data_IF_915991149721
#
_entry.id   IF_915991149721
#
_cell.length_a   1.000
_cell.length_b   1.000
_cell.length_c   1.000
_cell.angle_alpha   90.00
_cell.angle_beta   90.00
_cell.angle_gamma   90.00
#
_symmetry.space_group_name_H-M   'P 1'
#
loop_
_entity.id
_entity.type
_entity.pdbx_description
1 polymer ?
#
# COMPACT_ATOMS: atom_id res chain seq x y z
N UNK A 1 -18.59 -1.37 7.83
CA UNK A 1 -17.13 -1.24 7.50
C UNK A 1 -16.64 0.04 7.87
N UNK A 2 -15.17 0.43 7.89
CA UNK A 2 -15.06 1.79 7.20
C UNK A 2 -15.84 2.73 6.68
N UNK A 3 -15.84 4.30 7.07
CA UNK A 3 -16.91 4.89 6.22
C UNK A 3 -16.07 5.41 5.14
N UNK A 4 -14.93 5.31 5.23
CA UNK A 4 -14.23 5.57 3.47
C UNK A 4 -14.55 4.26 2.62
N UNK A 5 -14.57 3.52 3.27
CA UNK A 5 -14.90 2.20 2.08
C UNK A 5 -16.39 2.25 1.82
N UNK A 6 -17.39 2.87 2.57
CA UNK A 6 -19.07 2.72 2.42
C UNK A 6 -19.13 3.82 1.10
N UNK A 7 -18.20 5.09 1.43
CA UNK A 7 -17.89 5.65 0.64
C UNK A 7 -17.78 5.79 -0.47
N UNK A 8 -16.36 5.02 -0.63
CA UNK A 8 -15.53 4.18 -2.18
C UNK A 8 -17.19 3.27 -2.59
N UNK A 9 -17.56 2.93 -2.05
CA UNK A 9 -18.76 1.65 -3.04
C UNK A 9 -19.98 2.93 -3.36
N UNK A 10 -20.44 3.69 -2.70
CA UNK A 10 -21.36 4.71 -3.32
C UNK A 10 -21.06 5.07 -4.47
N UNK A 11 -19.39 5.96 -4.35
CA UNK A 11 -19.21 6.54 -5.66
C UNK A 11 -18.96 5.52 -6.90
N UNK A 12 -18.45 4.73 -6.56
CA UNK A 12 -18.38 3.25 -7.70
C UNK A 12 -19.62 3.11 -7.96
N UNK A 13 -21.00 2.47 -7.11
CA UNK A 13 -22.00 2.51 -7.71
C UNK A 13 -22.99 3.40 -8.58
N UNK A 14 -22.66 4.52 -8.03
CA UNK A 14 -23.11 5.63 -8.78
C UNK A 14 -22.63 5.76 -10.24
N UNK A 15 -20.98 5.49 -10.32
CA UNK A 15 -20.71 5.62 -11.61
C UNK A 15 -21.06 4.20 -12.84
N UNK A 16 -21.19 3.18 -12.10
CA UNK A 16 -21.43 2.39 -12.49
C UNK A 16 -23.16 2.51 -12.94
N UNK A 17 -23.91 2.99 -12.13
CA UNK A 17 -25.48 3.37 -12.60
C UNK A 17 -25.69 4.24 -13.51
N UNK A 18 -24.72 5.39 -13.98
CA UNK A 18 -24.28 6.37 -14.84
C UNK A 18 -24.31 5.95 -16.51
N UNK A 19 -23.55 4.94 -16.44
CA UNK A 19 -23.64 4.08 -17.62
C UNK A 19 -24.94 3.91 -18.28
N UNK A 20 -26.64 3.74 -17.45
CA UNK A 20 -27.79 3.38 -17.70
C UNK A 20 -27.57 2.19 -18.38
N UNK A 21 -27.42 1.24 -18.23
CA UNK A 21 -27.54 -0.19 -18.49
C UNK A 21 -28.33 -1.13 -17.07
N UNK A 22 -28.40 -0.42 -16.11
CA UNK A 22 -29.01 -1.11 -15.03
C UNK A 22 -30.46 -0.75 -14.80
N UNK A 23 -31.10 -0.09 -15.51
CA UNK A 23 -32.20 0.66 -15.56
C UNK A 23 -32.58 1.07 -14.30
N UNK A 24 -32.13 2.03 -13.66
CA UNK A 24 -32.28 2.65 -12.46
C UNK A 24 -32.62 4.05 -13.00
N UNK A 25 -33.85 4.77 -12.59
CA UNK A 25 -34.54 6.17 -12.39
C UNK A 25 -33.11 6.77 -11.90
N UNK A 26 -33.40 8.08 -12.64
CA UNK A 26 -32.05 9.43 -12.24
C UNK A 26 -32.05 9.73 -10.45
N UNK A 27 -33.09 9.66 -10.33
CA UNK A 27 -33.76 10.15 -9.04
C UNK A 27 -33.14 9.59 -7.95
N UNK A 28 -32.87 7.95 -7.90
CA UNK A 28 -31.99 6.89 -7.22
C UNK A 28 -30.46 7.49 -7.13
N UNK A 29 -30.09 7.74 -8.24
CA UNK A 29 -29.11 8.13 -8.58
C UNK A 29 -28.41 9.85 -7.84
N UNK A 30 -29.38 10.49 -7.58
CA UNK A 30 -29.35 11.73 -7.34
C UNK A 30 -29.07 12.00 -5.68
N UNK A 31 -29.79 10.88 -5.16
CA UNK A 31 -30.21 11.08 -4.11
C UNK A 31 -28.42 10.13 -3.42
N UNK A 32 -27.88 9.59 -4.06
CA UNK A 32 -26.99 8.10 -3.52
C UNK A 32 -26.08 9.87 -3.61
N UNK A 33 -26.16 10.62 -4.70
CA UNK A 33 -24.93 11.61 -4.51
C UNK A 33 -25.31 12.94 -3.31
N UNK A 34 -27.06 12.93 -2.98
CA UNK A 34 -27.11 13.71 -1.92
C UNK A 34 -26.49 13.31 -0.19
N UNK A 35 -26.45 11.82 -0.57
CA UNK A 35 -26.01 11.24 0.97
C UNK A 35 -24.51 11.48 0.49
N UNK A 36 -23.43 11.11 -0.56
CA UNK A 36 -22.21 11.52 -0.53
C UNK A 36 -22.06 12.70 -0.24
N UNK A 37 -22.58 13.98 -0.96
CA UNK A 37 -21.95 15.40 -0.95
C UNK A 37 -22.64 15.81 0.81
N UNK A 38 -23.38 15.40 1.46
CA UNK A 38 -23.67 15.87 2.83
C UNK A 38 -22.88 15.07 3.99
N UNK A 39 -22.29 14.17 3.33
CA UNK A 39 -21.26 12.83 4.22
C UNK A 39 -22.01 12.33 5.26
N UNK A 40 -23.02 11.70 4.97
CA UNK A 40 -23.96 10.77 5.26
C UNK A 40 -24.07 9.52 4.84
N UNK A 41 -23.08 8.80 5.20
CA UNK A 41 -22.83 7.67 5.35
C UNK A 41 -23.57 6.06 6.07
N UNK A 42 -23.92 5.32 5.23
CA UNK A 42 -24.49 4.47 5.38
C UNK A 42 -23.78 3.20 6.45
N UNK A 43 -24.51 2.66 7.37
CA UNK A 43 -23.95 1.74 8.64
C UNK A 43 -23.67 0.47 7.90
N UNK A 44 -22.65 -0.08 7.19
CA UNK A 44 -22.75 -1.44 6.50
C UNK A 44 -21.98 -2.50 7.65
N UNK A 45 -22.15 -3.94 7.57
CA UNK A 45 -21.43 -4.64 8.37
C UNK A 45 -20.33 -4.59 7.69
N UNK A 46 -19.19 -5.33 8.47
CA UNK A 46 -17.76 -5.68 7.87
C UNK A 46 -17.57 -6.89 7.06
N UNK A 47 -18.51 -8.02 7.48
CA UNK A 47 -18.62 -9.52 7.44
C UNK A 47 -19.51 -9.82 7.10
N UNK A 48 -19.49 -11.23 6.21
CA UNK A 48 -20.60 -11.69 6.09
C UNK A 48 -20.54 -11.80 4.00
N UNK A 49 -19.95 -10.93 3.48
CA UNK A 49 -20.20 -10.77 1.85
C UNK A 49 -19.09 -12.25 1.34
N UNK A 50 -19.26 -13.19 0.52
CA UNK A 50 -18.44 -13.63 0.10
C UNK A 50 -18.30 -12.67 -1.65
N UNK A 51 -18.93 -12.16 -1.93
CA UNK A 51 -18.72 -11.01 -3.43
C UNK A 51 -19.17 -12.20 -4.19
N UNK A 52 -20.58 -12.32 -4.36
CA UNK A 52 -21.23 -12.85 -5.47
C UNK A 52 -22.45 -12.22 -5.91
N UNK A 53 -22.77 -12.72 -6.98
CA UNK A 53 -24.65 -11.84 -7.80
C UNK A 53 -25.78 -12.38 -6.11
N UNK A 54 -25.93 -13.10 -5.37
CA UNK A 54 -26.86 -13.56 -4.43
C UNK A 54 -26.57 -12.67 -3.20
N UNK A 55 -24.89 -12.37 -3.18
CA UNK A 55 -24.65 -11.34 -1.84
C UNK A 55 -24.97 -10.15 -2.09
N UNK A 56 -26.02 -10.02 -1.97
CA UNK A 56 -26.92 -8.20 -2.11
C UNK A 56 -26.03 -7.64 -0.94
N UNK A 57 -26.01 -8.34 0.53
CA UNK A 57 -26.05 -7.98 1.68
C UNK A 57 -25.38 -6.51 2.12
N UNK A 58 -23.85 -5.96 1.63
CA UNK A 58 -23.58 -5.22 1.37
C UNK A 58 -24.01 -3.78 0.66
N UNK A 59 -24.61 -3.70 -0.34
CA UNK A 59 -25.51 -2.71 -1.08
C UNK A 59 -26.60 -2.76 -0.49
N UNK A 60 -27.32 -3.66 0.22
CA UNK A 60 -29.17 -3.68 0.90
C UNK A 60 -29.00 -2.87 2.15
N UNK A 61 -28.07 -2.49 2.76
CA UNK A 61 -27.87 -1.59 3.85
C UNK A 61 -27.89 -0.18 3.01
N UNK A 62 -27.35 0.08 1.64
CA UNK A 62 -27.17 1.51 1.56
C UNK A 62 -28.87 1.66 0.55
N UNK A 63 -29.48 0.81 0.05
CA UNK A 63 -30.74 0.68 -0.65
C UNK A 63 -31.62 0.83 0.85
N UNK A 64 -31.76 0.27 1.97
CA UNK A 64 -32.56 0.50 2.82
C UNK A 64 -32.66 1.86 3.28
N UNK A 65 -31.39 2.58 3.12
CA UNK A 65 -31.38 4.00 3.57
C UNK A 65 -32.21 4.64 2.62
N UNK A 66 -31.72 4.18 1.39
CA UNK A 66 -32.48 5.33 -0.29
C UNK A 66 -34.35 4.78 -0.24
N UNK A 67 -34.31 3.99 1.13
CA UNK A 67 -36.45 3.56 1.22
C UNK A 67 -36.56 4.03 2.33
N UNK A 68 -35.40 4.93 3.20
CA UNK A 68 -35.60 5.33 4.12
C UNK A 68 -36.45 4.57 5.57
N UNK A 69 -35.62 3.39 5.37
CA UNK A 69 -35.56 2.07 6.67
C UNK A 69 -35.66 2.32 8.00
N UNK A 70 -36.41 2.62 8.56
CA UNK A 70 -35.95 3.10 9.96
C UNK A 70 -34.90 2.47 10.89
N UNK A 71 -35.23 1.03 10.47
CA UNK A 71 -34.03 0.09 10.67
C UNK A 71 -32.83 0.36 10.11
N UNK A 72 -32.34 1.09 9.14
CA UNK A 72 -31.61 1.09 8.86
C UNK A 72 -30.16 2.76 9.44
N UNK A 73 -29.20 2.63 9.43
CA UNK A 73 -28.56 3.80 10.02
C UNK A 73 -27.66 4.04 9.43
N UNK A 74 -27.26 5.92 9.85
CA UNK A 74 -25.85 6.15 8.88
C UNK A 74 -25.55 7.21 9.68
N UNK A 75 -24.39 7.05 9.51
CA UNK A 75 -22.97 7.88 10.62
C UNK A 75 -23.39 9.49 9.97
N UNK A 76 -23.39 10.77 10.86
CA UNK A 76 -23.27 11.92 10.28
C UNK A 76 -22.27 12.78 11.02
N UNK A 77 -21.95 13.76 10.74
CA UNK A 77 -21.50 14.98 11.71
C UNK A 77 -22.32 15.33 12.74
N UNK A 78 -20.94 15.63 13.66
CA UNK A 78 -21.81 15.74 15.42
C UNK A 78 -21.87 17.08 15.77
N UNK A 79 -21.11 18.31 14.40
CA UNK A 79 -20.49 19.21 14.47
C UNK A 79 -19.32 19.52 15.86
N UNK A 80 -19.00 18.91 16.26
CA UNK A 80 -17.87 19.23 17.19
C UNK A 80 -16.95 18.34 16.51
N UNK A 81 -16.58 17.82 15.37
CA UNK A 81 -15.46 17.09 15.30
C UNK A 81 -15.53 15.41 15.37
N UNK A 82 -16.94 15.25 15.92
CA UNK A 82 -17.10 13.61 16.18
C UNK A 82 -18.11 12.95 15.34
N UNK A 83 -18.71 11.66 15.06
CA UNK A 83 -19.57 10.99 14.46
C UNK A 83 -20.99 10.81 15.18
N UNK A 84 -22.19 10.78 14.53
CA UNK A 84 -23.47 10.49 15.56
C UNK A 84 -24.16 9.38 14.48
N UNK A 85 -24.77 8.61 15.16
CA UNK A 85 -25.56 7.59 14.31
C UNK A 85 -26.54 7.84 14.19
N UNK A 86 -27.45 8.05 12.64
CA UNK A 86 -28.73 8.56 12.95
C UNK A 86 -29.77 7.42 11.78
N UNK A 87 -30.76 7.42 12.16
CA UNK A 87 -31.77 6.88 11.23
C UNK A 87 -31.51 7.17 10.05
N UNK A 88 -32.12 6.34 9.26
CA UNK A 88 -31.87 6.65 7.68
C UNK A 88 -33.56 7.80 7.49
N UNK A 89 -34.47 7.45 7.69
CA UNK A 89 -35.25 8.29 7.80
C UNK A 89 -35.13 9.60 8.02
N UNK A 90 -34.43 9.85 9.65
CA UNK A 90 -33.86 11.18 9.73
C UNK A 90 -32.73 11.68 9.09
N UNK A 91 -31.57 10.71 8.39
CA UNK A 91 -30.73 10.95 7.35
C UNK A 91 -31.83 11.44 6.40
N UNK A 92 -32.79 11.15 5.48
CA UNK A 92 -33.72 11.77 4.62
C UNK A 92 -34.29 13.15 5.04
N UNK A 93 -34.84 13.28 5.99
CA UNK A 93 -35.20 14.69 6.68
C UNK A 93 -34.44 15.37 6.47
N UNK A 94 -33.23 15.44 6.91
CA UNK A 94 -32.10 16.27 7.19
C UNK A 94 -31.75 16.52 5.62
N UNK A 95 -31.76 16.04 4.53
CA UNK A 95 -31.66 16.11 3.20
C UNK A 95 -32.78 16.94 2.48
N UNK A 96 -33.76 16.62 3.03
CA UNK A 96 -35.31 17.50 3.11
C UNK A 96 -35.56 16.76 1.88
N UNK A 97 -35.27 15.10 1.78
CA UNK A 97 -35.58 14.09 0.31
C UNK A 97 -36.60 13.02 0.61
N UNK A 98 -37.26 12.93 0.04
CA UNK A 98 -37.97 12.26 0.13
C UNK A 98 -37.76 10.81 -0.23
N UNK A 99 -37.74 9.70 0.50
CA UNK A 99 -37.47 8.27 0.32
C UNK A 99 -38.08 7.44 -0.77
N UNK A 100 -37.00 6.79 -1.51
CA UNK A 100 -37.16 6.29 -3.01
C UNK A 100 -38.05 4.33 -2.51
N UNK A 101 -39.66 4.73 -3.35
CA UNK A 101 -39.98 3.23 -3.57
C UNK A 101 -39.20 3.18 -4.86
N UNK A 102 -38.93 1.78 -4.69
CA UNK A 102 -38.24 0.87 -5.70
C UNK A 102 -39.40 0.62 -7.04
N UNK A 103 -39.13 0.77 -8.28
CA UNK A 103 -39.68 0.57 -9.05
C UNK A 103 -39.08 -1.20 -9.52
N UNK A 104 -39.50 -2.10 -10.74
CA UNK A 104 -39.25 -2.99 -11.21
C UNK A 104 -37.51 -2.61 -11.54
N UNK A 105 -36.98 -3.99 -11.22
CA UNK A 105 -35.88 -4.08 -10.99
C UNK A 105 -35.22 -3.22 -10.27
N UNK A 106 -35.25 -1.90 -10.49
CA UNK A 106 -34.19 -0.80 -9.58
C UNK A 106 -33.67 -0.90 -8.40
N UNK A 107 -34.19 -1.78 -7.33
CA UNK A 107 -33.46 -2.17 -6.27
C UNK A 107 -32.38 -3.28 -6.77
N UNK A 108 -32.87 -4.53 -7.34
CA UNK A 108 -31.74 -5.27 -7.66
C UNK A 108 -30.24 -4.36 -8.60
N UNK A 109 -30.79 -3.38 -9.46
CA UNK A 109 -30.27 -2.25 -10.07
C UNK A 109 -29.29 -1.99 -8.67
N UNK A 110 -29.42 -1.48 -7.84
CA UNK A 110 -28.63 -0.81 -6.77
C UNK A 110 -27.89 -1.81 -6.00
N UNK A 111 -28.85 -2.86 -5.76
CA UNK A 111 -27.73 -3.85 -4.88
C UNK A 111 -27.17 -4.50 -5.38
N UNK A 112 -26.89 -5.24 -6.59
CA UNK A 112 -26.23 -6.03 -7.70
C UNK A 112 -24.97 -5.47 -8.04
N UNK A 113 -23.64 -5.65 -7.87
CA UNK A 113 -22.08 -5.23 -8.47
C UNK A 113 -21.33 -5.65 -7.88
N UNK A 114 -20.08 -5.04 -7.97
CA UNK A 114 -19.00 -5.54 -7.45
C UNK A 114 -18.69 -4.63 -6.88
N UNK A 115 -19.49 -3.34 -6.55
CA UNK A 115 -19.11 -1.95 -6.08
C UNK A 115 -17.87 -1.70 -5.23
N UNK A 116 -18.65 -2.54 -3.51
CA UNK A 116 -18.06 -2.67 -2.64
C UNK A 116 -16.70 -3.23 -2.18
N UNK A 117 -16.75 -4.25 -2.95
CA UNK A 117 -15.04 -4.98 -3.31
C UNK A 117 -14.17 -4.22 -3.89
N UNK A 118 -14.40 -3.75 -4.63
CA UNK A 118 -13.69 -2.65 -5.75
C UNK A 118 -13.15 -1.36 -5.33
N UNK A 119 -14.18 -0.47 -4.11
CA UNK A 119 -13.41 0.43 -3.79
C UNK A 119 -12.84 0.12 -2.85
N UNK A 120 -13.17 -0.84 -1.71
CA UNK A 120 -11.81 -1.30 -0.85
C UNK A 120 -10.78 -2.04 -1.34
N UNK A 121 -10.58 -2.36 -2.33
CA UNK A 121 -9.29 -2.78 -3.38
C UNK A 121 -8.62 -1.54 -4.15
N UNK A 122 -9.74 -0.57 -4.52
CA UNK A 122 -9.12 0.63 -4.88
C UNK A 122 -7.91 1.55 -3.64
N UNK A 123 -8.90 1.68 -2.61
CA UNK A 123 -7.66 2.54 -1.67
C UNK A 123 -6.83 1.30 -1.34
N UNK A 124 -6.91 0.13 -0.98
CA UNK A 124 -5.99 -0.81 -0.83
C UNK A 124 -4.54 -0.18 -1.82
N UNK A 125 -4.99 -0.72 -2.69
CA UNK A 125 -3.82 -0.48 -3.95
C UNK A 125 -3.46 1.28 -4.02
N UNK A 126 -3.97 1.67 -3.55
CA UNK A 126 -3.04 3.49 -3.65
C UNK A 126 -2.41 3.07 -2.29
N UNK A 127 -2.67 2.53 -1.18
CA UNK A 127 -1.80 2.79 -0.18
C UNK A 127 -0.18 1.67 -0.90
N UNK A 128 -0.57 0.39 -1.06
CA UNK A 128 0.02 -0.36 -1.65
C UNK A 128 1.59 0.38 -2.95
N UNK A 129 0.88 1.04 -3.20
CA UNK A 129 1.84 2.08 -4.22
C UNK A 129 2.70 3.00 -3.61
N UNK A 130 2.17 4.22 -2.36
CA UNK A 130 2.68 4.34 -1.41
C UNK A 130 3.89 3.50 -1.33
N UNK A 131 3.69 2.14 0.03
CA UNK A 131 4.25 1.60 0.10
C UNK A 131 6.02 1.06 -0.75
N UNK A 132 5.21 0.91 -2.06
CA UNK A 132 6.39 0.32 -3.15
C UNK A 132 7.39 1.60 -3.29
N UNK A 133 6.65 2.63 -3.70
CA UNK A 133 7.53 3.81 -3.11
C UNK A 133 8.74 4.24 -2.26
N UNK A 134 8.06 4.37 -0.89
CA UNK A 134 8.73 3.88 0.42
C UNK A 134 10.02 3.31 0.73
N UNK A 135 9.10 1.74 0.34
CA UNK A 135 10.52 0.91 0.19
C UNK A 135 11.77 0.74 -0.32
N UNK A 136 11.75 1.47 -1.79
CA UNK A 136 12.92 2.11 -2.56
C UNK A 136 13.51 3.33 -1.82
N UNK A 137 12.77 3.80 -1.13
CA UNK A 137 13.44 5.20 -0.38
C UNK A 137 13.81 4.38 1.02
N UNK A 138 13.54 3.95 1.81
CA UNK A 138 14.24 2.79 3.27
C UNK A 138 15.70 2.42 2.32
N UNK A 139 15.29 1.51 1.19
CA UNK A 139 16.58 0.91 -0.06
C UNK A 139 17.56 1.41 0.32
N UNK A 140 17.66 3.35 -0.60
CA UNK A 140 18.61 3.76 -0.55
C UNK A 140 18.84 4.41 0.67
N UNK A 141 18.84 4.32 2.12
CA UNK A 141 18.93 5.01 3.30
C UNK A 141 19.88 3.61 3.50
N UNK A 142 18.98 2.56 3.56
CA UNK A 142 20.23 1.26 4.03
C UNK A 142 21.16 0.98 3.14
N UNK A 143 21.26 1.08 1.82
CA UNK A 143 22.72 1.51 1.32
C UNK A 143 23.47 2.46 1.28
N UNK A 144 22.99 3.81 1.93
CA UNK A 144 23.73 5.18 2.31
C UNK A 144 24.30 3.81 4.31
N UNK A 145 23.41 3.77 5.15
CA UNK A 145 23.64 3.18 6.30
C UNK A 145 24.75 2.06 6.31
N UNK A 146 24.38 1.08 5.44
CA UNK A 146 25.50 0.40 5.41
C UNK A 146 26.83 0.27 4.59
N UNK A 147 26.87 1.76 4.00
CA UNK A 147 28.17 1.39 3.28
C UNK A 147 28.12 0.82 2.03
N UNK A 148 27.20 1.00 1.30
CA UNK A 148 27.02 -0.13 0.21
C UNK A 148 27.39 0.58 -1.26
N UNK A 149 27.94 -0.03 -2.14
CA UNK A 149 27.86 0.23 -3.49
C UNK A 149 26.82 0.93 -4.25
N UNK A 150 26.52 2.19 -5.07
CA UNK A 150 25.94 2.46 -5.88
C UNK A 150 25.80 1.84 -7.32
N UNK A 151 26.92 0.98 -7.38
CA UNK A 151 27.37 -0.04 -8.42
C UNK A 151 25.74 -0.89 -8.49
N UNK A 152 25.53 -1.40 -7.73
CA UNK A 152 24.45 -2.41 -7.77
C UNK A 152 22.92 -2.19 -8.19
N UNK A 153 22.95 -0.72 -8.37
CA UNK A 153 21.80 0.19 -9.05
C UNK A 153 22.57 0.44 -10.77
N UNK A 154 23.20 -0.11 -11.42
CA UNK A 154 24.10 0.32 -12.59
C UNK A 154 23.44 0.03 -13.61
N UNK A 155 22.67 1.13 -14.73
CA UNK A 155 21.80 1.04 -15.50
C UNK A 155 21.93 -0.28 -16.65
N UNK A 156 23.25 -0.58 -16.94
CA UNK A 156 23.70 -1.91 -17.69
C UNK A 156 23.05 -3.41 -17.11
N UNK A 157 22.64 -2.99 -15.79
CA UNK A 157 21.99 -4.63 -15.31
C UNK A 157 20.85 -4.51 -15.45
N UNK A 158 19.78 -3.35 -16.39
CA UNK A 158 19.03 -2.68 -16.66
C UNK A 158 18.65 -3.14 -18.19
N UNK A 159 19.67 -2.68 -18.96
CA UNK A 159 19.99 -2.28 -19.96
C UNK A 159 20.00 -3.90 -20.90
N UNK A 160 20.74 -5.12 -20.28
CA UNK A 160 21.01 -6.35 -20.44
C UNK A 160 19.79 -7.42 -20.13
N UNK A 161 19.27 -7.37 -18.95
CA UNK A 161 17.54 -7.59 -18.33
C UNK A 161 16.57 -6.88 -18.23
N UNK A 162 16.14 -6.40 -19.31
CA UNK A 162 15.07 -5.27 -19.36
C UNK A 162 13.81 -5.41 -18.81
N UNK A 163 13.32 -5.69 -17.83
CA UNK A 163 12.54 -5.50 -16.78
C UNK A 163 11.85 -4.25 -16.65
N UNK A 164 10.39 -4.02 -17.33
CA UNK A 164 10.09 -2.81 -16.50
C UNK A 164 10.34 -2.13 -15.29
N UNK A 165 10.56 -2.84 -14.38
CA UNK A 165 9.88 -2.67 -12.91
C UNK A 165 11.44 -2.51 -12.29
N UNK A 166 12.21 -3.53 -13.00
CA UNK A 166 14.01 -3.68 -12.72
C UNK A 166 14.08 -2.00 -12.84
N UNK A 167 14.09 -1.77 -14.21
CA UNK A 167 14.70 -0.36 -14.78
C UNK A 167 14.12 0.88 -13.62
N UNK A 168 12.70 0.64 -13.49
CA UNK A 168 12.25 1.69 -12.60
C UNK A 168 12.52 1.45 -11.16
N UNK A 169 12.75 0.49 -10.91
CA UNK A 169 13.32 0.40 -9.05
C UNK A 169 14.81 0.76 -9.02
N UNK A 170 15.91 0.84 -10.21
CA UNK A 170 17.16 1.05 -10.25
C UNK A 170 17.35 2.57 -10.27
N UNK A 171 16.10 3.14 -11.27
CA UNK A 171 16.44 4.32 -11.48
C UNK A 171 15.91 5.19 -9.95
N UNK A 172 15.24 4.91 -9.71
CA UNK A 172 14.61 5.72 -8.29
C UNK A 172 15.60 5.62 -7.50
N UNK A 173 16.23 4.39 -6.92
CA UNK A 173 17.05 4.72 -5.80
C UNK A 173 18.41 4.81 -5.80
N UNK A 174 19.00 5.19 -7.46
CA UNK A 174 20.02 5.96 -8.09
C UNK A 174 19.69 7.30 -7.95
N UNK A 175 18.61 7.87 -8.14
CA UNK A 175 17.90 9.06 -7.96
C UNK A 175 18.15 9.49 -6.12
N UNK A 176 17.80 8.62 -5.61
CA UNK A 176 17.42 8.69 -4.15
C UNK A 176 19.17 8.67 -3.18
N UNK A 177 20.19 8.40 -4.31
CA UNK A 177 21.34 7.71 -3.62
C UNK A 177 21.77 9.30 -4.36
N UNK A 178 21.11 10.18 -5.12
CA UNK A 178 22.26 11.46 -5.60
C UNK A 178 23.16 12.33 -4.60
N UNK A 179 23.92 12.59 -4.89
CA UNK A 179 24.87 13.64 -3.70
C UNK A 179 25.54 12.83 -2.58
N UNK A 180 24.86 11.76 -2.11
CA UNK A 180 25.38 10.74 -0.86
C UNK A 180 26.89 10.92 -1.21
N UNK A 181 27.14 11.02 0.51
CA UNK A 181 28.67 10.81 0.64
C UNK A 181 28.74 9.38 1.52
N UNK A 182 27.93 8.41 1.68
CA UNK A 182 27.92 7.13 2.80
C UNK A 182 27.91 6.12 1.67
N UNK A 183 26.93 6.69 0.91
CA UNK A 183 27.39 5.15 -0.37
C UNK A 183 28.55 5.03 -1.37
N UNK A 184 29.22 4.11 -1.67
CA UNK A 184 30.52 4.11 -2.23
C UNK A 184 30.23 4.59 -3.61
N UNK A 185 31.03 5.33 -4.30
CA UNK A 185 31.03 5.16 -5.93
C UNK A 185 31.18 3.99 -6.66
N UNK A 186 30.70 3.53 -8.36
CA UNK A 186 30.62 2.49 -8.65
C UNK A 186 32.53 2.25 -8.78
N UNK A 187 33.03 3.64 -9.43
CA UNK A 187 34.78 3.49 -9.19
C UNK A 187 35.68 2.91 -8.29
N UNK A 188 35.29 3.33 -7.20
CA UNK A 188 35.72 2.66 -5.49
C UNK A 188 35.32 1.23 -5.69
N UNK A 189 35.04 0.80 -6.28
CA UNK A 189 34.61 -0.42 -6.16
C UNK A 189 36.06 -1.34 -7.20
N UNK A 190 36.19 -0.80 -8.36
CA UNK A 190 37.35 -1.22 -8.98
C UNK A 190 38.83 -0.77 -8.39
N UNK A 191 38.67 0.33 -7.77
CA UNK A 191 40.16 0.21 -6.86
C UNK A 191 40.75 -0.39 -5.68
N UNK A 192 40.11 -1.19 -5.21
CA UNK A 192 39.99 -1.96 -4.07
C UNK A 192 40.99 -3.41 -3.99
N UNK A 193 41.99 -3.58 -3.47
CA UNK A 193 43.10 -4.24 -3.51
C UNK A 193 42.58 -5.43 -2.37
N UNK A 194 41.82 -6.23 -2.94
CA UNK A 194 41.80 -7.80 -2.24
C UNK A 194 40.17 -7.41 -1.10
N UNK A 195 39.65 -8.66 -0.48
CA UNK A 195 37.99 -8.70 0.14
C UNK A 195 37.38 -9.24 -1.04
N UNK A 196 36.02 -9.43 -0.42
CA UNK A 196 34.40 -9.36 -1.43
C UNK A 196 34.39 -8.52 -2.00
N UNK A 197 34.37 -7.83 -2.93
CA UNK A 197 33.57 -6.06 -3.39
C UNK A 197 32.06 -6.70 -3.29
N UNK A 198 31.20 -7.24 -2.49
CA UNK A 198 30.14 -7.32 -3.45
C UNK A 198 29.27 -7.17 -2.11
N UNK A 199 27.95 -6.03 -2.42
CA UNK A 199 26.93 -5.97 -1.03
C UNK A 199 26.35 -7.33 -0.65
N UNK A 200 25.47 -7.45 0.16
CA UNK A 200 24.65 -8.86 0.27
C UNK A 200 23.58 -8.38 -0.27
N UNK A 201 22.71 -9.53 -0.14
CA UNK A 201 21.95 -9.72 -1.51
C UNK A 201 20.40 -8.67 -1.06
N UNK A 202 20.06 -8.95 0.11
CA UNK A 202 19.39 -7.62 0.81
C UNK A 202 19.21 -5.82 -0.05
N UNK A 203 20.65 -5.88 -0.02
CA UNK A 203 20.89 -4.34 -0.68
C UNK A 203 21.04 -4.72 -2.33
N UNK A 204 22.43 -5.29 -2.77
CA UNK A 204 22.66 -5.68 -3.95
C UNK A 204 22.00 -6.12 -5.03
N UNK A 205 20.62 -7.06 -4.52
CA UNK A 205 19.70 -7.68 -5.38
C UNK A 205 18.21 -6.91 -5.53
N UNK A 206 18.22 -5.93 -4.58
CA UNK A 206 17.28 -5.02 -4.51
C UNK A 206 16.29 -4.40 -5.57
N UNK A 207 16.39 -4.35 -6.83
CA UNK A 207 16.33 -3.42 -7.94
C UNK A 207 15.26 -4.77 -8.75
N UNK A 208 15.85 -6.06 -8.42
CA UNK A 208 15.56 -6.74 -9.29
C UNK A 208 14.66 -7.76 -8.36
N UNK A 209 14.22 -7.49 -7.13
CA UNK A 209 13.42 -8.17 -6.25
C UNK A 209 12.03 -7.64 -6.45
N UNK A 210 12.52 -5.91 -6.57
CA UNK A 210 11.32 -4.83 -6.15
C UNK A 210 10.46 -4.75 -7.44
N UNK A 211 11.43 -5.00 -8.66
CA UNK A 211 10.80 -5.36 -10.20
C UNK A 211 9.44 -6.08 -10.51
N UNK A 212 9.43 -7.21 -10.39
CA UNK A 212 8.44 -7.87 -10.29
C UNK A 212 7.48 -7.62 -9.65
N UNK A 213 7.56 -6.71 -8.69
CA UNK A 213 6.31 -6.31 -7.24
C UNK A 213 5.77 -5.23 -8.10
N UNK A 214 6.34 -4.18 -8.78
CA UNK A 214 5.71 -2.85 -9.31
C UNK A 214 5.08 -3.91 -10.50
N UNK A 215 5.93 -4.80 -11.29
CA UNK A 215 4.91 -5.28 -12.39
C UNK A 215 3.69 -5.50 -12.10
N UNK A 216 3.45 -6.36 -11.18
CA UNK A 216 2.14 -6.92 -10.25
C UNK A 216 1.18 -5.68 -10.15
N UNK A 217 1.60 -4.68 -9.34
CA UNK A 217 1.06 -3.71 -8.81
C UNK A 217 0.33 -2.68 -9.79
N UNK A 218 1.02 -2.43 -11.52
CA UNK A 218 0.67 -1.81 -12.27
C UNK A 218 -0.48 -3.11 -12.96
N UNK A 219 -0.33 -4.60 -13.01
CA UNK A 219 -1.28 -4.99 -13.24
C UNK A 219 -2.61 -5.00 -13.25
N UNK A 220 -2.12 -4.66 -11.35
CA UNK A 220 -3.67 -5.20 -10.34
C UNK A 220 -4.30 -3.35 -10.38
N UNK A 221 -3.48 -2.19 -10.74
CA UNK A 221 -4.02 -1.26 -10.95
C UNK A 221 -5.04 -1.08 -12.34
N UNK A 222 -4.34 -2.08 -13.33
CA UNK A 222 -5.10 -1.90 -14.48
C UNK A 222 -6.47 -2.56 -14.43
N UNK A 223 -6.62 -3.30 -13.87
CA UNK A 223 -7.36 -4.52 -13.29
C UNK A 223 -8.67 -4.01 -12.10
N UNK A 224 -8.05 -2.75 -10.90
CA UNK A 224 -9.10 -1.97 -10.48
C UNK A 224 -9.35 -1.02 -11.02
N UNK A 225 -8.81 -0.59 -12.11
CA UNK A 225 -9.06 0.99 -12.74
C UNK A 225 -10.42 0.48 -13.47
N UNK A 226 -10.03 -0.90 -14.28
CA UNK A 226 -11.14 -1.17 -15.36
C UNK A 226 -12.23 -1.38 -14.60
N UNK A 227 -12.37 -2.37 -13.52
CA UNK A 227 -13.56 -2.53 -12.80
C UNK A 227 -14.30 -1.44 -11.67
N UNK A 228 -13.73 0.15 -11.77
CA UNK A 228 -14.46 0.80 -10.85
C UNK A 228 -14.89 2.17 -12.20
N UNK A 229 -15.20 1.57 -13.10
CA UNK A 229 -15.44 2.22 -14.59
C UNK A 229 -16.22 1.30 -15.30
N UNK A 230 -16.68 0.04 -14.86
CA UNK A 230 -17.42 -0.98 -15.47
C UNK A 230 -18.87 -0.71 -15.37
N UNK A 231 -19.73 -1.11 -15.65
CA UNK A 231 -21.37 -1.80 -14.97
C UNK A 231 -21.30 -2.87 -14.94
N UNK A 232 -21.43 -3.52 -13.76
CA UNK A 232 -21.31 -4.77 -12.83
C UNK A 232 -22.40 -5.21 -12.55
N UNK A 233 -23.44 -5.43 -12.86
CA UNK A 233 -25.17 -5.34 -12.99
C UNK A 233 -25.62 -6.61 -13.44
N UNK A 234 -26.43 -7.60 -13.52
CA UNK A 234 -27.23 -7.93 -13.95
C UNK A 234 -28.62 -8.01 -13.66
N UNK A 235 -29.80 -8.56 -14.27
CA UNK A 235 -29.59 -7.94 -16.27
C UNK A 235 -29.20 -6.60 -16.00
N UNK A 236 -28.91 -7.02 -17.81
CA UNK A 236 -27.93 -5.57 -18.51
C UNK A 236 -28.84 -5.22 -19.38
N UNK A 237 -29.50 -3.97 -19.75
CA UNK A 237 -30.18 -3.36 -20.40
C UNK A 237 -29.68 -2.76 -21.56
N UNK A 238 -29.41 -3.68 -22.83
CA UNK A 238 -28.65 -3.17 -24.15
C UNK A 238 -29.82 -2.30 -24.88
N UNK A 239 -30.28 -1.08 -24.73
CA UNK A 239 -30.87 -0.30 -25.52
C UNK A 239 -30.59 0.04 -26.93
N UNK A 240 -29.30 0.01 -27.92
CA UNK A 240 -29.25 -0.03 -28.87
C UNK A 240 -29.35 -1.64 -29.35
N UNK A 241 -29.42 -2.27 -28.83
CA UNK A 241 -29.74 -4.04 -29.45
C UNK A 241 -30.72 -4.39 -29.31
N UNK A 242 -31.79 -3.50 -28.02
CA UNK A 242 -33.12 -4.08 -28.21
C UNK A 242 -33.20 -5.47 -27.52
N UNK A 243 -32.15 -5.27 -26.61
CA UNK A 243 -32.06 -6.64 -25.78
C UNK A 243 -32.07 -6.81 -24.17
N UNK A 244 -31.93 -7.59 -23.60
CA UNK A 244 -32.10 -7.68 -21.82
C UNK A 244 -30.70 -9.04 -22.00
N UNK A 245 -29.41 -8.70 -21.22
CA UNK A 245 -28.76 -9.66 -21.22
C UNK A 245 -28.67 -10.10 -19.78
N UNK A 246 -28.55 -11.58 -19.99
CA UNK A 246 -28.31 -12.16 -18.35
C UNK A 246 -26.70 -12.79 -18.38
N UNK A 247 -26.36 -12.32 -17.56
CA UNK A 247 -24.99 -12.39 -17.50
C UNK A 247 -24.12 -12.70 -16.17
N UNK A 248 -22.66 -12.59 -16.24
CA UNK A 248 -22.10 -12.65 -14.79
C UNK A 248 -21.57 -11.36 -14.90
N UNK A 249 -21.96 -9.86 -14.95
CA UNK A 249 -20.34 -9.23 -14.74
C UNK A 249 -20.60 -8.53 -13.31
N UNK A 250 -21.59 -9.35 -12.40
CA UNK A 250 -20.99 -9.22 -10.99
C UNK A 250 -20.21 -10.07 -10.22
N UNK A 251 -19.23 -10.80 -11.18
CA UNK A 251 -18.00 -11.97 -10.76
C UNK A 251 -17.05 -11.28 -10.85
N UNK A 252 -16.63 -10.86 -9.45
CA UNK A 252 -15.69 -10.22 -9.18
C UNK A 252 -14.41 -10.89 -9.05
N UNK A 253 -14.33 -11.76 -9.47
CA UNK A 253 -12.95 -12.49 -9.63
C UNK A 253 -11.28 -11.77 -10.25
N UNK A 254 -11.89 -10.56 -10.75
CA UNK A 254 -10.56 -9.62 -11.24
C UNK A 254 -10.18 -8.73 -10.13
N UNK A 255 -11.18 -8.88 -9.10
CA UNK A 255 -10.31 -8.02 -8.02
C UNK A 255 -9.78 -8.80 -7.08
N UNK A 256 -10.37 -10.17 -6.91
CA UNK A 256 -9.74 -10.78 -5.88
C UNK A 256 -7.99 -11.21 -6.33
N UNK A 257 -8.05 -11.25 -7.97
CA UNK A 257 -6.91 -11.35 -8.56
C UNK A 257 -5.65 -10.49 -8.44
N UNK A 258 -6.22 -8.94 -8.82
CA UNK A 258 -5.53 -8.20 -8.40
C UNK A 258 -5.21 -7.81 -6.79
N UNK A 259 -5.47 -7.88 -5.57
CA UNK A 259 -5.97 -7.91 -4.28
C UNK A 259 -4.53 -8.88 -4.19
N UNK A 260 -4.61 -10.35 -4.06
CA UNK A 260 -3.82 -11.48 -4.15
C UNK A 260 -1.98 -11.05 -4.78
N UNK A 261 -2.23 -10.53 -5.88
CA UNK A 261 -1.14 -9.81 -6.40
C UNK A 261 -0.72 -8.60 -5.80
N UNK A 262 -1.06 -8.15 -4.92
CA UNK A 262 -0.95 -6.81 -4.33
C UNK A 262 -0.14 -7.56 -3.05
N UNK A 263 -0.79 -8.22 -2.51
CA UNK A 263 -0.54 -9.29 -0.96
C UNK A 263 0.83 -10.00 -1.02
N UNK A 264 0.87 -10.53 -2.38
CA UNK A 264 2.19 -10.93 -2.57
C UNK A 264 3.49 -9.89 -2.56
N UNK A 265 3.32 -8.50 -3.37
CA UNK A 265 4.31 -7.84 -3.82
C UNK A 265 4.24 -7.47 -2.31
N UNK A 266 3.56 -6.66 -1.76
CA UNK A 266 3.20 -6.37 -0.10
C UNK A 266 4.82 -7.37 0.49
N UNK A 267 4.11 -8.61 0.53
CA UNK A 267 5.02 -9.52 1.11
C UNK A 267 6.34 -9.50 0.73
N UNK A 268 6.85 -9.67 -0.29
CA UNK A 268 7.75 -9.55 -1.10
C UNK A 268 8.76 -7.85 -0.64
N UNK A 269 7.92 -7.06 -0.61
CA UNK A 269 8.69 -6.00 -0.31
C UNK A 269 9.37 -6.28 1.47
N UNK A 270 8.39 -6.69 2.46
CA UNK A 270 8.30 -6.70 3.42
C UNK A 270 9.61 -7.48 3.74
N UNK A 271 9.40 -8.99 2.88
CA UNK A 271 10.59 -9.41 3.19
C UNK A 271 11.99 -8.93 2.91
N UNK A 272 12.30 -8.51 1.82
CA UNK A 272 13.88 -7.52 1.73
C UNK A 272 13.56 -6.19 2.73
N UNK A 273 12.57 -5.47 3.15
CA UNK A 273 13.10 -4.65 4.13
C UNK A 273 13.58 -5.62 5.77
N UNK A 274 12.88 -6.37 5.86
CA UNK A 274 12.98 -7.24 7.29
C UNK A 274 14.53 -7.74 7.52
N UNK A 275 15.23 -8.43 5.93
CA UNK A 275 16.43 -8.65 5.97
C UNK A 275 17.48 -7.44 5.66
N UNK A 276 17.19 -6.04 5.73
CA UNK A 276 17.66 -5.15 5.46
C UNK A 276 17.90 -4.32 6.84
N UNK A 277 16.59 -4.52 7.38
CA UNK A 277 16.81 -4.01 8.83
C UNK A 277 17.47 -5.04 10.26
N UNK A 278 17.37 -6.57 9.73
CA UNK A 278 18.23 -7.51 10.66
C UNK A 278 19.33 -7.28 10.46
N UNK A 279 19.61 -7.40 8.97
CA UNK A 279 21.34 -7.07 8.65
C UNK A 279 22.14 -5.45 8.97
N UNK A 280 21.14 -4.32 9.17
CA UNK A 280 21.45 -3.28 10.31
C UNK A 280 21.95 -3.25 11.32
N UNK A 281 21.14 -4.46 11.98
CA UNK A 281 21.02 -4.26 13.83
C UNK A 281 22.58 -5.28 13.99
N UNK A 282 22.89 -5.87 13.15
CA UNK A 282 23.50 -7.23 13.69
C UNK A 282 25.11 -6.97 13.37
N UNK A 283 26.15 -6.21 14.14
CA UNK A 283 27.18 -5.95 14.50
C UNK A 283 28.35 -6.86 13.00
N UNK A 284 28.11 -8.29 12.83
CA UNK A 284 28.89 -8.35 12.20
C UNK A 284 28.72 -8.34 10.63
N UNK A 285 27.37 -7.82 10.62
CA UNK A 285 26.87 -7.35 9.18
C UNK A 285 26.74 -5.95 8.58
N UNK A 286 26.46 -5.02 10.02
CA UNK A 286 26.61 -3.76 9.58
C UNK A 286 27.53 -2.38 8.96
N UNK A 287 28.70 -3.40 8.58
CA UNK A 287 30.07 -2.61 8.10
C UNK A 287 30.32 -1.79 9.18
N UNK A 288 30.70 -1.75 10.76
CA UNK A 288 31.30 -1.39 12.46
C UNK A 288 30.54 -0.34 12.59
N UNK A 289 28.95 -0.60 12.05
CA UNK A 289 28.66 0.15 13.79
C UNK A 289 28.36 -0.59 14.85
N UNK A 290 28.07 -0.27 15.99
CA UNK A 290 27.64 -0.59 17.06
C UNK A 290 26.64 -1.96 17.34
N UNK A 291 27.00 -3.02 18.04
CA UNK A 291 26.04 -3.63 18.52
C UNK A 291 24.14 -3.41 19.03
N UNK A 292 23.18 -3.86 18.19
CA UNK A 292 21.84 -3.13 18.41
C UNK A 292 22.00 -1.28 18.33
N UNK A 293 22.80 -1.09 17.74
CA UNK A 293 22.81 0.43 16.84
C UNK A 293 22.88 1.45 18.33
N UNK A 294 24.12 1.26 19.22
CA UNK A 294 23.66 2.00 21.05
C UNK A 294 24.60 2.60 20.30
N UNK A 295 24.43 3.93 20.54
CA UNK A 295 24.83 5.22 20.50
C UNK A 295 25.80 5.15 21.76
N UNK A 296 25.45 4.42 22.89
CA UNK A 296 26.18 4.69 24.53
C UNK A 296 26.84 3.58 24.20
N UNK A 297 27.39 2.76 25.60
CA UNK A 297 28.58 1.35 26.16
C UNK A 297 27.29 0.33 25.60
N UNK A 298 27.47 -0.53 24.52
CA UNK A 298 26.60 -1.74 24.04
C UNK A 298 26.44 -2.65 24.74
N UNK A 299 27.29 -2.81 25.83
CA UNK A 299 26.95 -3.49 27.21
C UNK A 299 25.87 -3.25 28.00
N UNK A 300 25.19 -2.13 27.84
CA UNK A 300 23.92 -1.78 28.78
C UNK A 300 23.27 -0.74 27.98
N UNK A 301 23.42 -0.92 26.73
CA UNK A 301 22.50 0.41 26.06
C UNK A 301 21.81 -0.84 24.63
N UNK A 302 20.13 -0.90 24.12
CA UNK A 302 19.91 -2.67 23.39
C UNK A 302 18.57 -1.62 22.37
N UNK A 303 19.55 -0.25 22.22
CA UNK A 303 18.29 0.55 21.39
C UNK A 303 17.78 -0.38 20.38
N UNK A 304 18.01 -0.95 19.29
CA UNK A 304 17.56 -1.21 18.24
C UNK A 304 17.11 -3.15 18.57
N UNK A 305 17.65 -3.86 19.80
CA UNK A 305 16.84 -4.96 19.91
C UNK A 305 15.13 -5.52 19.98
N UNK A 306 14.46 -4.60 20.65
CA UNK A 306 13.29 -4.62 20.37
C UNK A 306 12.71 -4.14 18.91
N UNK A 307 13.42 -3.36 18.27
CA UNK A 307 13.05 -3.41 16.37
C UNK A 307 13.40 -4.92 16.11
N UNK A 308 14.20 -5.24 16.47
CA UNK A 308 14.53 -6.88 15.41
C UNK A 308 13.25 -8.03 15.76
N UNK A 309 12.75 -7.84 17.11
CA UNK A 309 11.55 -8.87 17.26
C UNK A 309 10.66 -8.09 16.93
N UNK A 310 10.16 -7.11 16.68
CA UNK A 310 8.84 -6.33 16.28
C UNK A 310 8.93 -6.73 14.71
N UNK A 311 10.17 -6.43 14.07
CA UNK A 311 10.03 -6.58 12.44
C UNK A 311 10.04 -7.97 12.01
N UNK A 312 10.51 -8.88 13.18
CA UNK A 312 9.49 -10.49 12.78
C UNK A 312 8.84 -10.51 12.90
N UNK A 313 8.05 -10.10 14.24
CA UNK A 313 6.52 -10.17 14.21
C UNK A 313 5.56 -9.85 13.35
N UNK A 314 5.76 -8.73 12.64
CA UNK A 314 5.09 -8.09 11.69
C UNK A 314 5.82 -9.07 10.07
N UNK A 315 6.52 -9.29 10.34
CA UNK A 315 6.82 -10.22 8.68
C UNK A 315 6.42 -11.84 8.81
N UNK A 316 6.08 -12.29 10.09
CA UNK A 316 5.48 -13.27 10.00
C UNK A 316 3.76 -13.29 9.80
N UNK A 317 3.27 -12.53 10.32
CA UNK A 317 1.74 -11.83 10.09
C UNK A 317 1.63 -11.70 8.95
N UNK A 318 2.85 -10.71 7.91
CA UNK A 318 2.16 -10.17 6.41
C UNK A 318 2.53 -11.74 5.92
N UNK A 319 3.25 -12.57 6.20
CA UNK A 319 3.61 -13.64 5.05
C UNK A 319 2.71 -14.74 5.56
N UNK A 320 1.65 -14.97 6.36
CA UNK A 320 0.61 -15.07 6.78
C UNK A 320 -0.71 -14.60 5.74
N UNK A 321 -0.69 -13.79 5.59
CA UNK A 321 -1.78 -12.68 5.06
C UNK A 321 -1.54 -12.98 3.29
N UNK A 322 -0.08 -13.25 2.58
CA UNK A 322 -0.35 -13.62 1.87
C UNK A 322 -0.52 -14.65 0.80
N UNK A 323 -1.05 -15.67 1.94
CA UNK A 323 -2.06 -16.55 1.46
C UNK A 323 -2.95 -16.63 0.64
N UNK A 324 -3.53 -16.88 -0.37
CA UNK A 324 -4.69 -16.90 -1.77
C UNK A 324 -5.38 -17.32 -0.77
N UNK A 325 -6.81 -15.99 -1.09
CA UNK A 325 -8.30 -16.30 -0.47
C UNK A 325 -9.10 -17.53 -1.79
N UNK A 326 -8.89 -17.02 -2.63
CA UNK A 326 -9.39 -17.60 -4.06
C UNK A 326 -9.41 -19.46 -3.36
N UNK A 327 -8.31 -19.92 -3.33
CA UNK A 327 -8.44 -21.04 -2.71
C UNK A 327 -9.32 -21.30 -1.63
N UNK A 328 -10.13 -21.11 -1.28
CA UNK A 328 -10.67 -21.16 0.06
C UNK A 328 -12.41 -21.04 -0.65
N UNK A 329 -12.83 -21.05 -1.50
CA UNK A 329 -14.62 -20.66 -1.80
C UNK A 329 -15.44 -22.10 -1.34
N UNK A 330 -16.26 -21.34 -1.00
CA UNK A 330 -17.26 -22.28 -0.29
C UNK A 330 -18.47 -22.47 -1.28
N UNK A 331 -19.63 -23.26 -1.17
CA UNK A 331 -20.49 -22.99 -2.16
C UNK A 331 -21.74 -22.06 -1.15
N UNK A 332 -22.72 -21.59 -2.00
CA UNK A 332 -23.70 -20.92 -1.35
C UNK A 332 -24.86 -20.69 -1.96
N UNK A 333 -25.65 -20.11 -1.43
CA UNK A 333 -26.97 -19.77 -2.21
C UNK A 333 -27.89 -21.45 -2.65
N UNK A 334 -27.52 -22.57 -1.87
CA UNK A 334 -28.63 -23.53 -2.99
C UNK A 334 -27.52 -24.33 -3.49
N UNK A 335 -26.35 -23.99 -3.76
CA UNK A 335 -25.43 -24.16 -4.79
C UNK A 335 -25.27 -23.24 -6.31
N UNK A 336 -25.91 -22.67 -6.20
CA UNK A 336 -26.01 -21.48 -7.66
C UNK A 336 -24.94 -20.81 -7.21
N UNK A 337 -24.16 -20.29 -6.41
CA UNK A 337 -22.80 -19.79 -6.07
C UNK A 337 -21.84 -20.59 -5.25
N UNK A 338 -21.71 -21.72 -6.30
CA UNK A 338 -20.91 -22.62 -5.95
C UNK A 338 -19.32 -21.93 -6.56
N UNK A 339 -19.31 -21.07 -7.10
CA UNK A 339 -17.93 -20.64 -7.27
C UNK A 339 -18.26 -19.01 -7.11
N UNK A 340 -17.59 -18.39 -6.34
CA UNK A 340 -17.90 -16.98 -6.17
C UNK A 340 -16.30 -16.12 -5.89
N UNK A 341 -15.97 -14.79 -5.81
CA UNK A 341 -14.89 -14.39 -5.85
C UNK A 341 -14.03 -14.07 -4.34
N UNK A 342 -15.05 -13.94 -3.29
CA UNK A 342 -14.46 -13.90 -2.02
C UNK A 342 -13.72 -11.91 -2.30
N UNK A 343 -13.85 -11.37 -3.14
CA UNK A 343 -12.69 -10.08 -3.45
C UNK A 343 -12.78 -9.39 -1.96
N UNK A 344 -14.38 -9.38 -1.50
CA UNK A 344 -14.05 -8.34 -0.08
C UNK A 344 -13.60 -8.76 0.57
N UNK A 345 -13.00 -10.11 1.24
CA UNK A 345 -11.93 -10.70 1.77
C UNK A 345 -10.53 -10.45 1.50
N UNK A 346 -10.29 -10.78 0.18
CA UNK A 346 -9.52 -10.38 -0.67
C UNK A 346 -8.91 -8.81 -0.04
N UNK A 347 -10.03 -7.98 -0.41
CA UNK A 347 -9.08 -6.98 -0.26
C UNK A 347 -9.61 -6.32 1.35
N UNK A 348 -9.62 -6.86 2.67
CA UNK A 348 -9.98 -6.43 3.44
C UNK A 348 -8.39 -7.02 4.10
N UNK A 349 -8.17 -8.52 3.28
CA UNK A 349 -6.97 -8.81 3.98
C UNK A 349 -5.91 -7.94 3.71
N UNK A 350 -6.18 -7.02 2.47
CA UNK A 350 -4.76 -6.93 1.55
C UNK A 350 -4.45 -5.35 2.60
N UNK A 351 -5.75 -4.93 3.57
CA UNK A 351 -5.79 -3.88 3.92
C UNK A 351 -4.72 -4.26 5.86
N UNK A 352 -4.96 -5.67 5.94
CA UNK A 352 -4.15 -5.53 7.26
C UNK A 352 -2.61 -5.72 6.78
N UNK A 353 -2.39 -6.93 5.61
CA UNK A 353 -1.21 -6.61 5.58
C UNK A 353 0.01 -5.30 4.95
N UNK A 354 -1.18 -4.43 4.39
CA UNK A 354 -0.56 -3.30 4.57
C UNK A 354 -0.32 -2.25 5.71
N UNK A 355 -1.03 -2.34 6.74
CA UNK A 355 -0.88 -2.76 8.20
C UNK A 355 1.00 -3.41 8.82
N UNK A 356 0.64 -4.46 8.36
CA UNK A 356 1.77 -4.91 8.46
C UNK A 356 3.12 -4.39 7.83
N UNK A 357 3.33 -4.15 6.68
CA UNK A 357 4.40 -3.61 5.92
C UNK A 357 4.51 -2.41 6.24
N UNK A 358 3.77 -1.42 6.65
CA UNK A 358 3.49 0.05 7.24
C UNK A 358 4.38 0.53 8.33
N UNK A 359 3.81 -1.07 9.42
CA UNK A 359 4.86 -1.35 10.71
C UNK A 359 6.16 -1.71 10.58
N UNK A 360 6.87 -2.54 9.68
CA UNK A 360 7.85 -2.96 9.01
C UNK A 360 8.75 -2.09 8.55
N UNK A 361 8.20 -0.76 7.67
CA UNK A 361 8.38 0.36 7.02
C UNK A 361 8.85 1.42 8.01
N UNK A 362 7.80 1.78 9.05
CA UNK A 362 8.47 2.54 10.37
C UNK A 362 9.25 2.35 11.05
N UNK A 363 9.37 0.79 11.70
CA UNK A 363 10.75 0.44 12.24
C UNK A 363 11.78 0.55 11.79
N UNK A 364 11.92 0.21 10.38
CA UNK A 364 13.22 0.02 9.64
C UNK A 364 13.53 1.29 9.47
N UNK A 365 12.53 2.22 9.20
CA UNK A 365 12.99 4.13 9.11
C UNK A 365 13.45 4.33 10.58
N UNK A 366 13.17 4.18 11.74
CA UNK A 366 13.92 4.15 13.17
C UNK A 366 15.01 3.83 13.21
N UNK A 367 15.69 2.65 12.64
CA UNK A 367 16.62 1.82 13.00
C UNK A 367 18.04 2.85 11.90
N UNK A 368 17.06 3.07 10.55
CA UNK A 368 17.74 4.06 10.03
C UNK A 368 18.72 4.80 9.79
N UNK A 369 17.59 5.41 10.58
CA UNK A 369 17.85 7.26 11.36
C UNK A 369 18.84 7.23 12.14
N UNK A 370 19.02 6.31 13.36
CA UNK A 370 19.47 5.92 14.24
C UNK A 370 21.68 5.35 13.57
N UNK A 371 20.85 4.61 12.88
CA UNK A 371 22.39 3.82 12.02
C UNK A 371 23.31 5.56 11.24
N UNK A 372 22.32 5.97 10.58
CA UNK A 372 23.08 7.03 9.71
C UNK A 372 23.27 8.53 10.93
N UNK A 373 22.56 8.63 12.07
CA UNK A 373 23.22 9.81 13.13
C UNK A 373 24.49 9.07 13.85
N UNK A 374 24.90 7.32 13.68
CA UNK A 374 26.07 7.14 14.35
C UNK A 374 26.99 7.52 13.17
N UNK A 375 26.55 7.49 12.40
CA UNK A 375 27.91 7.26 11.05
C UNK A 375 28.20 8.48 10.55
N UNK A 376 27.16 9.57 11.03
CA UNK A 376 27.22 10.97 10.51
C UNK A 376 28.45 11.38 12.08
N UNK A 377 27.93 10.98 13.47
CA UNK A 377 29.16 11.22 14.05
C UNK A 377 30.70 10.35 14.12
N UNK A 378 30.56 9.57 13.60
CA UNK A 378 31.96 8.78 13.18
C UNK A 378 32.77 9.47 11.93
N UNK A 379 32.41 9.93 11.12
CA UNK A 379 32.86 10.48 10.10
C UNK A 379 33.22 12.10 10.60
N UNK A 380 33.25 13.23 11.50
CA UNK A 380 33.06 13.90 12.41
C UNK A 380 34.06 13.47 12.78
N UNK A 381 34.25 12.35 13.97
CA UNK A 381 34.95 12.26 14.49
C UNK A 381 36.03 12.27 13.76
N UNK A 382 36.69 11.27 12.77
CA UNK A 382 37.51 11.01 11.83
C UNK A 382 38.24 12.06 11.03
N UNK A 383 37.30 13.26 10.91
CA UNK A 383 37.70 14.44 10.23
C UNK A 383 38.68 15.16 11.36
N UNK A 384 38.43 15.29 12.88
CA UNK A 384 38.79 16.38 13.18
C UNK A 384 39.76 15.64 14.32
N UNK A 385 40.30 13.83 13.98
CA UNK A 385 41.57 13.28 14.20
C UNK A 385 42.11 13.61 13.71
N UNK A 386 41.84 13.67 11.90
CA UNK A 386 42.93 13.62 10.78
C UNK A 386 43.47 14.90 11.18
N UNK A 387 41.92 16.06 11.52
CA UNK A 387 42.76 17.37 11.50
C UNK A 387 44.11 17.50 12.69
N UNK A 388 43.55 17.42 13.39
CA UNK A 388 44.45 17.19 14.96
C UNK A 388 45.93 16.42 14.90
N UNK A 389 45.72 15.54 13.75
CA UNK A 389 47.01 14.48 13.47
C UNK A 389 48.18 15.28 12.35
N UNK A 390 46.97 16.16 11.25
CA UNK A 390 47.75 16.99 10.26
C UNK A 390 48.53 18.12 11.58
N UNK A 391 47.79 18.80 11.83
CA UNK A 391 48.55 19.73 12.82
C UNK A 391 49.75 19.14 13.76
N UNK A 392 49.67 18.54 14.61
CA UNK A 392 50.71 18.08 14.93
C UNK A 392 52.02 17.20 14.60
N UNK A 393 51.92 16.89 13.33
CA UNK A 393 53.37 16.67 12.67
C UNK A 393 53.97 17.80 11.74
N UNK A 394 53.65 18.96 11.87
CA UNK A 394 54.43 20.13 11.32
C UNK A 394 54.19 20.34 9.84
N UNK A 395 53.46 19.84 9.06
CA UNK A 395 53.14 20.08 7.78
C UNK A 395 52.84 21.60 7.62
N UNK A 396 53.27 22.26 6.47
CA UNK A 396 52.43 23.75 5.85
C UNK A 396 51.14 23.19 5.20
N UNK A 397 50.02 24.36 5.95
CA UNK A 397 48.79 23.92 5.87
C UNK A 397 48.76 24.08 3.75
N UNK A 398 48.34 22.81 3.42
CA UNK A 398 47.93 22.54 1.55
C UNK A 398 46.52 23.63 2.03
N UNK A 399 46.32 24.14 1.53
CA UNK A 399 45.11 25.38 1.66
C UNK A 399 43.89 24.65 0.75
N UNK A 400 43.44 23.81 2.00
CA UNK A 400 41.99 23.59 1.86
C UNK A 400 40.94 25.02 1.74
N UNK A 401 40.64 24.98 0.68
CA UNK A 401 39.68 25.83 0.33
C UNK A 401 38.42 25.50 0.91
N UNK A 402 38.21 25.79 2.29
CA UNK A 402 36.75 25.23 2.81
C UNK A 402 35.73 26.15 1.84
N UNK A 403 35.07 25.45 1.50
CA UNK A 403 33.61 25.86 1.08
C UNK A 403 32.65 26.10 2.39
N UNK A 404 32.68 27.53 2.73
CA UNK A 404 31.68 28.13 3.71
C UNK A 404 30.35 27.58 3.61
N UNK A 405 30.08 26.47 3.59
CA UNK A 405 28.21 26.32 2.89
C UNK A 405 27.93 25.00 4.14
N UNK A 406 28.66 24.19 4.96
CA UNK A 406 28.31 23.39 6.07
C UNK A 406 28.13 23.55 7.22
N UNK A 407 27.61 25.00 7.74
CA UNK A 407 27.90 25.44 9.44
C UNK A 407 26.74 26.31 9.15
N UNK A 408 25.59 26.44 8.73
CA UNK A 408 24.37 27.38 8.44
C UNK A 408 22.95 26.54 7.77
N UNK A 409 22.54 25.02 8.52
CA UNK A 409 21.30 24.96 8.25
C UNK A 409 20.91 23.75 9.46
#
# INVERSE_FOLDING_TARGET
MPEAWVRGAMLVRCKSLLAAYSAVRFEVIELLMALLDNDLIPLVPLRGSISASGDLQPLSYIAGVLEGNPDMYVWTSDGKGGRDLISADGALDMLKRRSITFGPKEALGVLNGTAVSTAVAALALQESHHLAVFSQILTAMGTEAMLGSVGNFNAFFAKVRPHRGQIEAAKNITLFLAGSQLARAEDADNQCVGGLKQDRYALRTSSQWIGPQLEDLILAHEQITTECNSTTDNPLIDVEGDAIHHGGNFQAASVTSAMEKSRASLQMFGRMLFSQCTELINPDLNSGLPPNLAADEPSTSYTAKGADINVAAYMSELAYLANPVSSHVQTAEMGNQAINSLALISARYTHTAIDCLSMICATYLYVLCQALDIRAMNMRFYLVRQIAWLQSFGQPSLGLKTSHKIVNS
#
